data_IF_363529278188
#
_entry.id   IF_363529278188
#
_cell.length_a   1.000
_cell.length_b   1.000
_cell.length_c   1.000
_cell.angle_alpha   90.00
_cell.angle_beta   90.00
_cell.angle_gamma   90.00
#
_symmetry.space_group_name_H-M   'P 1'
#
loop_
_entity.id
_entity.type
_entity.pdbx_description
1 polymer ?
#
# COMPACT_ATOMS: atom_id res chain seq x y z
N UNK A 1 -29.55 1.39 -27.14
CA UNK A 1 -28.48 0.68 -26.68
C UNK A 1 -28.54 -0.09 -25.70
N UNK A 2 -28.23 -1.44 -25.21
CA UNK A 2 -28.41 -2.09 -24.16
C UNK A 2 -27.61 -1.33 -22.63
N UNK A 3 -27.55 -0.90 -21.69
CA UNK A 3 -26.57 -0.89 -20.77
C UNK A 3 -25.08 -1.07 -20.80
N UNK A 4 -25.09 -2.66 -20.98
CA UNK A 4 -23.83 -3.47 -21.46
C UNK A 4 -23.22 -2.83 -22.22
N UNK A 5 -23.91 -2.81 -23.07
CA UNK A 5 -23.12 -2.18 -24.68
C UNK A 5 -22.75 -0.88 -24.72
N UNK A 6 -23.42 0.16 -23.43
CA UNK A 6 -22.55 1.40 -23.29
C UNK A 6 -21.46 1.14 -22.13
N UNK A 7 -21.34 0.55 -21.25
CA UNK A 7 -20.40 -0.40 -20.44
C UNK A 7 -19.85 -0.32 -21.24
N UNK A 8 -19.65 -1.43 -22.05
CA UNK A 8 -18.53 -1.84 -23.21
C UNK A 8 -17.98 -0.59 -24.35
N UNK A 9 -18.26 -0.16 -24.62
CA UNK A 9 -17.75 1.07 -25.49
C UNK A 9 -17.54 1.96 -24.50
N UNK A 10 -17.37 1.69 -23.32
CA UNK A 10 -16.81 2.99 -22.25
C UNK A 10 -15.53 2.30 -21.99
N UNK A 11 -15.52 1.29 -21.81
CA UNK A 11 -14.33 -0.10 -21.15
C UNK A 11 -13.34 0.26 -22.63
N UNK A 12 -13.83 0.33 -23.68
CA UNK A 12 -12.89 0.11 -25.28
C UNK A 12 -11.78 1.61 -25.32
N UNK A 13 -12.59 2.76 -24.47
CA UNK A 13 -12.52 3.81 -24.63
C UNK A 13 -10.76 3.94 -23.69
N UNK A 14 -11.30 2.88 -22.63
CA UNK A 14 -9.91 3.15 -21.66
C UNK A 14 -9.02 2.04 -21.96
N UNK A 15 -8.84 1.62 -23.53
CA UNK A 15 -7.56 0.56 -24.01
C UNK A 15 -6.03 1.16 -24.00
N UNK A 16 -5.93 2.63 -23.22
CA UNK A 16 -4.94 3.33 -23.67
C UNK A 16 -3.39 2.68 -22.65
N UNK A 17 -2.60 2.92 -23.57
CA UNK A 17 -1.32 2.40 -22.84
C UNK A 17 0.00 4.32 -22.31
N UNK A 18 0.26 3.92 -21.12
CA UNK A 18 1.03 5.43 -20.35
C UNK A 18 2.07 4.79 -20.48
N UNK A 19 3.05 5.59 -21.27
CA UNK A 19 4.46 5.07 -21.45
C UNK A 19 5.38 5.95 -20.25
N UNK A 20 5.76 5.08 -19.29
CA UNK A 20 6.37 5.05 -17.94
C UNK A 20 7.48 6.17 -18.56
N UNK A 21 8.47 6.15 -19.85
CA UNK A 21 9.74 7.23 -19.73
C UNK A 21 9.49 8.69 -19.42
N UNK A 22 8.16 8.83 -20.43
CA UNK A 22 7.46 10.02 -20.75
C UNK A 22 6.70 10.92 -19.35
N UNK A 23 6.50 9.98 -18.25
CA UNK A 23 6.08 10.43 -16.82
C UNK A 23 7.36 11.08 -16.61
N UNK A 24 8.84 11.08 -16.61
CA UNK A 24 9.98 11.67 -16.28
C UNK A 24 9.05 13.78 -16.49
N UNK A 25 8.43 13.71 -17.56
CA UNK A 25 7.97 15.05 -17.57
C UNK A 25 6.79 15.32 -17.41
N UNK A 26 6.75 16.68 -16.49
CA UNK A 26 5.70 17.47 -15.67
C UNK A 26 4.35 16.91 -16.52
N UNK A 27 4.25 17.92 -17.40
CA UNK A 27 3.10 18.00 -18.39
C UNK A 27 2.34 16.69 -18.61
N UNK A 28 2.88 16.07 -19.10
CA UNK A 28 2.60 14.33 -19.19
C UNK A 28 2.34 14.08 -17.78
N UNK A 29 2.96 13.77 -16.80
CA UNK A 29 2.79 13.07 -15.25
C UNK A 29 1.57 13.84 -15.10
N UNK A 30 1.23 14.94 -15.11
CA UNK A 30 0.29 15.83 -14.48
C UNK A 30 -1.22 15.65 -15.44
N UNK A 31 -1.54 15.50 -17.12
CA UNK A 31 -2.35 15.00 -17.81
C UNK A 31 -2.48 13.95 -17.48
N UNK A 32 -1.72 12.76 -17.43
CA UNK A 32 -2.00 11.18 -16.85
C UNK A 32 -2.41 11.43 -15.95
N UNK A 33 -2.57 11.82 -14.95
CA UNK A 33 -2.73 11.84 -13.16
C UNK A 33 -4.41 12.56 -13.45
N UNK A 34 -4.71 13.59 -13.88
CA UNK A 34 -5.99 14.07 -14.33
C UNK A 34 -6.72 13.10 -14.72
N UNK A 35 -6.09 12.05 -16.17
CA UNK A 35 -7.38 12.00 -16.88
C UNK A 35 -7.66 10.36 -16.13
N UNK A 36 -6.33 9.80 -15.39
CA UNK A 36 -6.31 8.16 -14.68
C UNK A 36 -7.58 8.38 -13.43
N UNK A 37 -7.89 9.84 -13.07
CA UNK A 37 -8.52 10.32 -11.87
C UNK A 37 -9.85 10.64 -12.23
N UNK A 38 -9.90 11.10 -13.52
CA UNK A 38 -11.73 11.27 -14.16
C UNK A 38 -11.99 9.89 -14.79
N UNK A 39 -11.30 9.01 -14.77
CA UNK A 39 -12.00 7.24 -15.85
C UNK A 39 -12.19 7.06 -14.36
N UNK A 40 -11.59 7.20 -13.20
CA UNK A 40 -11.59 6.27 -11.51
C UNK A 40 -13.10 6.65 -10.98
N UNK A 41 -13.32 7.57 -11.59
CA UNK A 41 -14.52 8.81 -10.93
C UNK A 41 -15.96 7.82 -11.32
N UNK A 42 -15.29 7.96 -12.83
CA UNK A 42 -16.91 7.62 -13.56
C UNK A 42 -16.77 6.04 -13.64
N UNK A 43 -15.74 5.11 -13.47
CA UNK A 43 -15.72 3.81 -12.96
C UNK A 43 -17.01 3.69 -12.17
N UNK A 44 -16.20 4.42 -10.88
CA UNK A 44 -17.29 4.19 -9.60
C UNK A 44 -18.55 4.49 -9.46
N UNK A 45 -19.21 5.26 -10.45
CA UNK A 45 -20.26 5.70 -11.12
C UNK A 45 -20.94 4.86 -11.78
N UNK A 46 -20.37 3.99 -12.72
CA UNK A 46 -20.77 2.89 -13.02
C UNK A 46 -20.90 1.88 -12.14
N UNK A 47 -20.10 1.38 -11.23
CA UNK A 47 -20.36 0.50 -10.61
C UNK A 47 -21.28 0.52 -9.21
N UNK A 48 -21.80 1.73 -9.00
CA UNK A 48 -22.57 1.74 -7.97
C UNK A 48 -24.18 1.71 -8.74
N UNK A 49 -23.92 2.28 -10.01
CA UNK A 49 -25.16 1.81 -11.09
C UNK A 49 -25.42 0.50 -11.37
N UNK A 50 -24.31 -0.28 -11.57
CA UNK A 50 -24.61 -2.13 -11.67
C UNK A 50 -24.84 -2.99 -10.48
N UNK A 51 -24.42 -2.37 -9.52
CA UNK A 51 -24.38 -2.94 -8.24
C UNK A 51 -26.15 -2.89 -7.73
N UNK A 52 -26.40 -1.58 -7.59
CA UNK A 52 -28.36 -1.03 -7.67
C UNK A 52 -29.06 -2.03 -8.25
N UNK A 53 -28.28 -2.47 -9.64
CA UNK A 53 -29.05 -3.29 -10.55
C UNK A 53 -28.89 -5.14 -10.41
N UNK A 54 -28.39 -5.36 -9.50
CA UNK A 54 -28.07 -6.46 -9.08
C UNK A 54 -26.62 -7.33 -9.48
N UNK A 55 -25.76 -6.66 -10.47
CA UNK A 55 -24.77 -7.15 -11.03
C UNK A 55 -23.73 -7.91 -10.47
N UNK A 56 -23.66 -7.62 -9.01
CA UNK A 56 -22.87 -8.25 -8.40
C UNK A 56 -23.28 -10.16 -8.22
N UNK A 57 -24.70 -10.24 -8.31
CA UNK A 57 -25.06 -11.45 -8.01
C UNK A 57 -25.84 -11.96 -9.31
N UNK A 58 -25.70 -11.92 -10.71
CA UNK A 58 -26.63 -12.12 -11.22
C UNK A 58 -27.52 -13.49 -11.86
N UNK A 59 -27.08 -14.24 -10.99
CA UNK A 59 -27.54 -15.62 -11.01
C UNK A 59 -28.38 -15.86 -9.78
N UNK A 60 -28.43 -14.96 -8.89
CA UNK A 60 -29.58 -14.85 -7.52
C UNK A 60 -31.05 -15.23 -8.22
N UNK A 61 -31.09 -13.85 -9.10
CA UNK A 61 -32.65 -13.79 -9.83
C UNK A 61 -33.00 -15.18 -10.32
N UNK A 62 -32.47 -15.75 -11.26
CA UNK A 62 -32.56 -17.00 -11.94
C UNK A 62 -32.41 -18.27 -10.56
N UNK A 63 -32.00 -18.05 -9.48
CA UNK A 63 -32.31 -19.60 -8.77
C UNK A 63 -33.61 -19.83 -8.57
N UNK A 64 -33.72 -21.19 -8.75
CA UNK A 64 -35.20 -21.56 -8.41
C UNK A 64 -36.04 -21.45 -9.66
N UNK A 65 -35.92 -20.75 -10.56
CA UNK A 65 -36.84 -20.69 -12.14
C UNK A 65 -36.55 -22.00 -12.80
N UNK A 66 -37.81 -22.93 -12.90
CA UNK A 66 -38.02 -24.29 -13.76
C UNK A 66 -37.03 -23.87 -15.07
N UNK A 67 -37.25 -22.98 -15.76
CA UNK A 67 -37.15 -22.57 -17.09
C UNK A 67 -35.73 -21.52 -16.79
N UNK A 68 -34.89 -20.84 -16.10
CA UNK A 68 -33.58 -20.79 -15.62
C UNK A 68 -32.19 -21.37 -15.99
N UNK A 69 -32.66 -22.69 -16.31
CA UNK A 69 -32.10 -23.49 -16.94
C UNK A 69 -31.65 -23.92 -18.60
N UNK A 70 -32.76 -22.35 -19.14
CA UNK A 70 -32.47 -21.89 -20.32
C UNK A 70 -31.16 -21.45 -20.40
N UNK A 71 -30.36 -21.51 -21.55
CA UNK A 71 -29.11 -21.18 -22.09
C UNK A 71 -29.24 -19.63 -22.34
N UNK A 72 -30.29 -18.95 -22.77
CA UNK A 72 -30.29 -17.16 -22.63
C UNK A 72 -30.37 -16.80 -21.55
N UNK A 73 -30.84 -17.09 -20.10
CA UNK A 73 -30.92 -16.58 -18.88
C UNK A 73 -29.95 -16.90 -18.14
N UNK A 74 -28.68 -17.76 -18.44
CA UNK A 74 -27.37 -18.18 -18.15
C UNK A 74 -26.58 -16.88 -18.89
N UNK A 75 -26.52 -16.83 -20.53
CA UNK A 75 -26.06 -16.10 -21.19
C UNK A 75 -25.69 -14.99 -20.62
N UNK A 76 -27.12 -14.11 -20.41
CA UNK A 76 -27.50 -12.88 -19.78
C UNK A 76 -26.61 -12.66 -18.78
N UNK A 77 -27.27 -13.32 -17.90
CA UNK A 77 -26.11 -13.12 -15.80
C UNK A 77 -25.07 -13.70 -16.58
N UNK A 78 -23.83 -14.29 -17.24
CA UNK A 78 -22.98 -14.48 -17.82
C UNK A 78 -22.41 -13.08 -17.92
N UNK A 79 -22.51 -12.80 -18.89
CA UNK A 79 -22.53 -10.88 -19.61
C UNK A 79 -22.68 -10.21 -18.52
N UNK A 80 -23.62 -9.98 -18.15
CA UNK A 80 -23.41 -9.41 -16.42
C UNK A 80 -22.51 -9.42 -15.28
N UNK A 81 -22.22 -10.75 -14.94
CA UNK A 81 -21.00 -11.13 -14.17
C UNK A 81 -19.58 -10.00 -14.82
N UNK A 82 -19.70 -10.76 -16.12
CA UNK A 82 -18.51 -10.35 -17.07
C UNK A 82 -18.02 -8.77 -17.23
N UNK A 83 -19.12 -8.00 -17.12
CA UNK A 83 -19.53 -6.68 -17.35
C UNK A 83 -18.90 -6.08 -16.07
N UNK A 84 -19.52 -7.04 -15.05
CA UNK A 84 -19.16 -6.25 -12.94
C UNK A 84 -17.30 -6.36 -13.46
N UNK A 85 -17.20 -8.00 -13.47
CA UNK A 85 -15.94 -8.32 -12.67
C UNK A 85 -14.84 -7.27 -13.78
N UNK A 86 -14.90 -7.00 -15.03
CA UNK A 86 -14.48 -6.00 -15.60
C UNK A 86 -14.20 -4.76 -15.31
N UNK A 87 -15.05 -4.34 -14.85
CA UNK A 87 -15.25 -2.96 -14.30
C UNK A 87 -14.38 -2.80 -12.57
N UNK A 88 -14.58 -3.73 -11.77
CA UNK A 88 -13.75 -4.15 -10.71
C UNK A 88 -12.23 -4.23 -10.72
N UNK A 89 -11.82 -4.21 -12.20
CA UNK A 89 -10.57 -5.02 -12.60
C UNK A 89 -9.85 -3.82 -12.97
N UNK A 90 -10.74 -2.90 -14.01
CA UNK A 90 -10.70 -1.36 -14.27
C UNK A 90 -10.53 -0.42 -12.90
N UNK A 91 -11.34 -0.68 -12.12
CA UNK A 91 -11.09 0.22 -10.94
C UNK A 91 -9.80 -0.09 -10.17
N UNK A 92 -9.56 -1.61 -10.18
CA UNK A 92 -8.16 -1.63 -9.77
C UNK A 92 -6.96 -1.06 -10.24
N UNK A 93 -7.19 -1.28 -11.62
CA UNK A 93 -6.08 -0.61 -12.09
C UNK A 93 -5.77 1.04 -12.10
N UNK A 94 -6.78 1.55 -12.27
CA UNK A 94 -6.92 2.95 -11.72
C UNK A 94 -6.62 3.66 -10.97
N UNK A 95 -6.82 2.36 -9.54
CA UNK A 95 -6.47 2.85 -8.29
C UNK A 95 -4.80 2.68 -7.71
N UNK A 96 -4.46 1.62 -8.35
CA UNK A 96 -2.77 1.70 -8.17
C UNK A 96 -1.99 2.39 -9.16
N UNK A 97 -2.43 3.21 -10.46
CA UNK A 97 -1.73 3.57 -11.12
C UNK A 97 -1.87 5.55 -10.68
N UNK A 98 -3.20 5.64 -10.00
CA UNK A 98 -2.74 6.85 -9.20
C UNK A 98 -2.32 6.56 -7.87
N UNK A 99 -2.67 5.76 -6.88
CA UNK A 99 -1.54 5.72 -5.78
C UNK A 99 -0.01 5.36 -6.20
N UNK A 100 0.76 5.18 -6.82
CA UNK A 100 1.80 5.03 -8.17
C UNK A 100 2.13 6.67 -8.20
N UNK A 101 1.34 7.45 -8.95
CA UNK A 101 1.79 8.64 -9.28
C UNK A 101 1.34 9.51 -7.95
N UNK A 102 0.81 9.26 -7.01
CA UNK A 102 0.86 10.13 -6.05
C UNK A 102 1.74 10.10 -5.38
N UNK A 103 2.54 8.89 -4.73
CA UNK A 103 3.50 8.46 -4.01
C UNK A 103 4.96 8.76 -4.68
N UNK A 104 5.00 9.19 -6.22
CA UNK A 104 5.85 9.74 -7.04
C UNK A 104 6.30 10.97 -7.07
N UNK A 105 4.63 11.75 -6.91
CA UNK A 105 4.27 13.41 -6.98
C UNK A 105 5.14 14.42 -5.82
N UNK A 106 5.99 15.25 -6.55
CA UNK A 106 6.46 16.58 -5.39
C UNK A 106 6.62 17.78 -5.83
N UNK A 107 6.58 18.48 -5.03
CA UNK A 107 6.12 20.13 -5.61
C UNK A 107 7.55 20.78 -4.60
N UNK A 108 8.25 21.60 -5.23
CA UNK A 108 9.15 22.48 -4.60
C UNK A 108 8.89 23.64 -4.30
N UNK A 109 8.44 24.35 -3.64
CA UNK A 109 8.17 26.20 -3.08
C UNK A 109 9.39 26.43 -2.14
N UNK A 110 9.98 27.46 -2.58
CA UNK A 110 10.27 28.54 -1.47
C UNK A 110 11.19 27.59 -0.81
N UNK A 111 12.12 26.67 -1.09
CA UNK A 111 13.17 25.13 -0.10
C UNK A 111 12.12 24.18 0.54
N UNK A 112 10.59 24.15 0.24
CA UNK A 112 9.73 23.80 1.29
C UNK A 112 9.55 22.75 0.02
N UNK A 113 9.84 20.96 0.35
CA UNK A 113 9.07 19.82 -0.50
C UNK A 113 7.78 19.46 -0.14
N UNK A 114 6.86 19.55 -0.64
CA UNK A 114 5.40 19.08 -0.37
C UNK A 114 5.78 17.66 -0.97
N UNK A 115 4.91 16.54 -0.51
CA UNK A 115 4.87 15.04 -1.20
C UNK A 115 3.58 14.53 -1.21
N UNK A 116 3.67 13.78 -2.07
CA UNK A 116 2.69 12.81 -2.15
C UNK A 116 1.25 12.98 -2.02
N UNK A 117 -0.32 13.42 -1.01
CA UNK A 117 -1.23 13.79 -0.37
C UNK A 117 -1.36 15.29 -0.28
N UNK A 118 -0.13 15.99 -0.28
CA UNK A 118 0.27 17.35 0.06
C UNK A 118 0.44 17.80 -1.42
N UNK A 119 1.49 17.14 -2.11
CA UNK A 119 1.36 17.70 -3.57
C UNK A 119 0.09 17.75 -4.48
N UNK A 120 -1.28 16.83 -4.25
CA UNK A 120 -1.85 16.72 -5.24
C UNK A 120 -2.61 18.80 -4.82
N UNK A 121 -2.97 19.38 -3.77
CA UNK A 121 -3.50 20.67 -3.42
C UNK A 121 -2.92 21.70 -5.00
N UNK A 122 -1.47 21.51 -4.94
CA UNK A 122 -0.77 22.45 -5.80
C UNK A 122 -1.82 21.70 -7.05
N UNK A 123 -1.52 20.75 -7.30
CA UNK A 123 -2.27 20.49 -9.11
C UNK A 123 -4.20 20.84 -8.94
N UNK A 124 -4.43 20.63 -7.80
CA UNK A 124 -5.83 20.77 -8.06
C UNK A 124 -6.50 22.66 -7.95
N UNK A 125 -5.23 23.13 -6.83
CA UNK A 125 -5.69 24.72 -6.71
C UNK A 125 -4.58 25.84 -7.64
N UNK A 126 -3.73 25.08 -8.78
CA UNK A 126 -2.72 25.87 -9.67
C UNK A 126 -1.82 26.40 -8.57
N UNK A 127 -1.14 25.91 -8.19
CA UNK A 127 -0.17 26.03 -7.07
C UNK A 127 1.01 26.37 -7.67
N UNK A 128 1.56 27.95 -7.64
CA UNK A 128 2.87 27.71 -8.61
C UNK A 128 4.51 26.73 -7.48
N UNK A 129 4.81 25.70 -8.17
CA UNK A 129 5.80 25.42 -7.88
C UNK A 129 6.46 24.34 -8.91
N UNK A 130 8.21 24.11 -8.74
CA UNK A 130 8.98 23.38 -9.31
C UNK A 130 8.59 21.51 -8.91
N UNK A 131 7.70 21.04 -9.86
CA UNK A 131 7.73 19.63 -10.66
C UNK A 131 8.72 18.78 -10.02
N UNK A 132 8.82 17.59 -8.85
CA UNK A 132 10.05 16.87 -8.55
C UNK A 132 9.46 15.64 -8.37
N UNK A 133 9.88 14.78 -8.66
CA UNK A 133 9.68 13.31 -7.63
C UNK A 133 10.48 12.96 -6.02
N UNK A 134 8.91 12.30 -5.55
CA UNK A 134 8.94 12.62 -3.87
C UNK A 134 10.54 11.84 -4.19
N UNK A 135 11.14 11.82 -2.47
CA UNK A 135 12.38 11.36 -2.38
C UNK A 135 12.30 10.52 -1.51
N UNK A 136 11.36 10.76 -0.29
CA UNK A 136 10.48 9.74 0.32
C UNK A 136 9.33 8.81 -0.43
N UNK A 137 9.42 9.00 -1.09
CA UNK A 137 8.10 8.07 -2.32
C UNK A 137 8.52 6.86 -2.87
N UNK A 138 7.49 5.33 -2.28
CA UNK A 138 7.89 4.63 -3.21
C UNK A 138 6.93 4.24 -3.98
N UNK A 139 7.47 4.18 -5.50
CA UNK A 139 6.98 4.01 -6.76
C UNK A 139 7.38 3.10 -8.14
N UNK A 140 6.72 2.59 -8.64
CA UNK A 140 7.79 1.55 -9.46
C UNK A 140 6.85 2.33 -11.22
N UNK A 141 7.16 2.88 -11.72
CA UNK A 141 6.73 3.33 -12.56
C UNK A 141 6.48 2.32 -13.74
N UNK A 142 7.22 1.65 -14.11
CA UNK A 142 7.17 0.71 -15.21
C UNK A 142 5.93 -0.28 -15.24
N UNK A 143 5.50 -0.29 -13.86
CA UNK A 143 4.07 -1.20 -13.60
C UNK A 143 3.13 -0.76 -14.48
N UNK A 144 2.97 0.48 -15.43
CA UNK A 144 1.90 0.88 -15.99
C UNK A 144 2.13 0.67 -17.48
N UNK A 145 3.17 0.05 -17.92
CA UNK A 145 2.64 -0.92 -18.95
C UNK A 145 1.92 -2.20 -18.94
N UNK A 146 1.66 -2.66 -17.74
CA UNK A 146 1.18 -3.94 -17.48
C UNK A 146 -0.08 -3.97 -16.34
N UNK A 147 -0.65 -2.40 -16.86
CA UNK A 147 -1.99 -2.04 -16.33
C UNK A 147 -2.90 -2.23 -17.22
N UNK A 148 -4.13 -2.93 -16.77
CA UNK A 148 -5.23 -3.18 -17.71
C UNK A 148 -6.49 -2.32 -17.61
N UNK A 149 -6.32 -0.97 -17.80
CA UNK A 149 -6.78 0.35 -17.65
C UNK A 149 -8.52 -0.03 -18.01
N UNK A 150 -8.79 -0.94 -19.17
CA UNK A 150 -10.13 -1.55 -19.04
C UNK A 150 -10.68 -2.66 -18.75
N UNK A 151 -10.02 -3.16 -17.82
CA UNK A 151 -10.31 -4.43 -16.73
C UNK A 151 -10.49 -5.30 -17.59
N UNK A 152 -9.64 -5.63 -18.96
CA UNK A 152 -9.45 -6.85 -19.79
C UNK A 152 -7.98 -8.20 -18.88
N UNK A 153 -8.20 -7.83 -17.59
CA UNK A 153 -7.10 -8.50 -16.87
C UNK A 153 -6.68 -10.31 -17.46
N UNK A 154 -7.44 -10.54 -17.53
CA UNK A 154 -7.01 -11.89 -18.13
C UNK A 154 -5.84 -12.02 -19.67
N UNK A 155 -6.41 -11.27 -20.62
CA UNK A 155 -5.74 -11.10 -21.42
C UNK A 155 -4.39 -10.17 -21.39
N UNK A 156 -4.30 -9.70 -20.10
CA UNK A 156 -3.33 -9.59 -19.59
C UNK A 156 -2.64 -10.29 -19.23
N UNK A 157 -2.95 -11.03 -18.25
CA UNK A 157 -2.55 -12.30 -17.60
C UNK A 157 -1.73 -13.49 -18.40
N UNK A 158 -2.39 -13.61 -19.83
CA UNK A 158 -2.35 -14.43 -21.17
C UNK A 158 -1.28 -13.89 -22.20
N UNK A 159 -0.82 -12.59 -22.23
CA UNK A 159 0.31 -12.22 -22.60
C UNK A 159 2.19 -12.39 -21.78
N UNK A 160 1.63 -12.88 -20.52
CA UNK A 160 2.74 -13.14 -19.50
C UNK A 160 3.89 -14.31 -20.01
N UNK A 161 4.98 -14.24 -19.87
CA UNK A 161 5.67 -15.39 -20.35
C UNK A 161 5.58 -16.48 -19.14
N UNK A 162 6.15 -17.99 -19.31
CA UNK A 162 5.82 -18.75 -18.34
C UNK A 162 6.60 -18.62 -16.74
N UNK A 163 7.52 -17.72 -16.93
CA UNK A 163 8.07 -17.41 -15.87
C UNK A 163 7.88 -16.43 -15.04
N UNK A 164 7.05 -15.23 -15.71
CA UNK A 164 6.25 -14.32 -14.97
C UNK A 164 4.59 -14.52 -14.35
N UNK A 165 4.42 -16.05 -15.55
CA UNK A 165 3.47 -16.53 -14.70
C UNK A 165 3.49 -17.40 -13.12
N UNK A 166 4.19 -17.60 -13.49
CA UNK A 166 4.95 -18.72 -12.02
C UNK A 166 5.26 -17.32 -10.78
N UNK A 167 5.92 -16.00 -11.12
CA UNK A 167 5.89 -14.93 -10.59
C UNK A 167 4.29 -14.48 -10.13
N UNK A 168 3.71 -14.10 -10.76
CA UNK A 168 2.44 -13.77 -10.64
C UNK A 168 1.73 -14.42 -9.49
N UNK A 169 2.00 -16.27 -9.59
CA UNK A 169 1.16 -17.22 -8.70
C UNK A 169 1.56 -16.96 -7.37
N UNK A 170 3.34 -16.70 -6.84
CA UNK A 170 3.85 -16.16 -5.82
C UNK A 170 3.29 -15.04 -5.36
N UNK A 171 3.49 -14.32 -6.24
CA UNK A 171 2.61 -12.92 -5.57
C UNK A 171 1.27 -13.00 -5.23
N UNK A 172 1.19 -13.70 -5.92
CA UNK A 172 -0.57 -13.61 -5.51
C UNK A 172 -0.65 -13.97 -4.14
N UNK A 173 -0.41 -15.09 -4.07
CA UNK A 173 -0.37 -16.35 -2.72
C UNK A 173 0.31 -15.15 -1.54
N UNK A 174 1.58 -14.41 -1.40
CA UNK A 174 1.92 -13.51 -0.73
C UNK A 174 1.40 -12.15 -0.45
N UNK A 175 0.39 -11.92 -1.59
CA UNK A 175 -0.31 -10.85 -0.91
C UNK A 175 -1.31 -11.49 -0.31
N UNK A 176 -1.68 -12.35 -0.25
CA UNK A 176 -3.54 -13.10 0.01
C UNK A 176 -2.74 -13.88 1.51
N UNK A 177 -1.85 -14.19 1.56
CA UNK A 177 -1.33 -14.79 3.06
C UNK A 177 -2.05 -14.12 4.12
N UNK A 178 -2.97 -14.88 4.91
CA UNK A 178 -3.62 -14.12 5.87
C UNK A 178 -2.59 -14.27 7.30
N UNK A 179 -1.95 -12.74 7.65
CA UNK A 179 -1.64 -12.96 8.73
C UNK A 179 -1.35 -14.26 10.14
N UNK A 180 -0.52 -14.63 10.36
CA UNK A 180 -0.92 -15.73 11.64
C UNK A 180 -1.01 -15.39 12.53
N UNK A 181 -1.93 -14.38 13.07
CA UNK A 181 -2.12 -13.77 14.46
C UNK A 181 -2.52 -15.12 15.17
N UNK A 182 -1.55 -14.27 16.49
CA UNK A 182 -2.04 -15.54 17.85
C UNK A 182 -3.46 -16.07 17.76
N UNK A 183 -3.39 -17.05 18.54
CA UNK A 183 -4.86 -17.09 18.42
C UNK A 183 -5.85 -16.73 19.20
N UNK A 184 -6.53 -16.13 18.84
CA UNK A 184 -7.91 -15.30 19.45
C UNK A 184 -9.08 -16.33 19.49
N UNK A 185 -9.28 -16.68 21.27
CA UNK A 185 -10.11 -17.59 20.97
C UNK A 185 -11.71 -16.57 21.24
N UNK A 186 -12.52 -16.81 19.59
CA UNK A 186 -13.84 -16.06 20.11
C UNK A 186 -14.94 -17.64 19.55
N UNK A 187 -15.71 -17.30 19.95
CA UNK A 187 -17.32 -18.02 19.79
C UNK A 187 -18.43 -17.54 18.97
N UNK A 188 -18.86 -18.86 18.51
CA UNK A 188 -20.00 -18.49 17.24
C UNK A 188 -20.90 -17.31 17.95
N UNK A 189 -21.47 -16.40 17.04
CA UNK A 189 -22.60 -16.04 17.34
C UNK A 189 -24.09 -17.04 16.68
N UNK A 190 -25.01 -17.49 17.41
CA UNK A 190 -25.63 -18.26 16.47
C UNK A 190 -26.90 -17.34 15.75
N UNK A 191 -26.77 -17.95 14.63
CA UNK A 191 -27.65 -17.38 13.59
C UNK A 191 -28.73 -17.09 13.74
N UNK A 192 -29.15 -16.06 14.40
CA UNK A 192 -30.78 -16.11 14.46
C UNK A 192 -31.23 -15.12 13.32
N UNK A 193 -31.48 -15.96 12.15
CA UNK A 193 -32.73 -15.49 10.88
C UNK A 193 -32.42 -16.64 9.95
N UNK A 194 -33.81 -17.44 10.18
CA UNK A 194 -33.90 -18.17 8.41
C UNK A 194 -33.63 -19.51 9.11
N UNK A 195 -34.57 -20.52 10.10
CA UNK A 195 -35.09 -21.65 9.29
C UNK A 195 -36.41 -21.63 10.79
N UNK A 196 -37.37 -22.36 10.11
CA UNK A 196 -38.44 -22.74 10.76
C UNK A 196 -38.82 -23.50 12.22
N UNK A 197 -39.54 -23.16 13.00
CA UNK A 197 -39.81 -23.47 14.36
C UNK A 197 -40.62 -23.60 14.77
N UNK A 198 -41.40 -23.91 15.47
CA UNK A 198 -43.42 -23.60 15.81
C UNK A 198 -43.43 -22.30 16.55
N UNK A 199 -45.07 -21.86 16.06
CA UNK A 199 -46.04 -21.16 17.18
C UNK A 199 -45.71 -21.77 18.79
N UNK A 200 -45.80 -20.33 19.17
CA UNK A 200 -46.63 -20.30 20.77
C UNK A 200 -46.43 -19.46 21.32
N UNK A 201 -47.57 -18.69 21.64
CA UNK A 201 -48.48 -17.32 22.14
C UNK A 201 -47.56 -17.30 23.77
N UNK A 202 -47.81 -16.29 23.96
CA UNK A 202 -48.09 -15.60 25.18
C UNK A 202 -47.42 -14.04 25.42
N UNK A 203 -47.86 -12.99 25.98
CA UNK A 203 -47.84 -11.63 26.53
C UNK A 203 -46.95 -11.02 27.28
N UNK A 204 -46.41 -10.11 27.17
CA UNK A 204 -45.70 -8.48 28.25
C UNK A 204 -45.61 -9.36 29.45
N UNK A 205 -44.62 -9.51 29.79
CA UNK A 205 -44.36 -8.91 30.95
C UNK A 205 -43.29 -7.52 31.22
N UNK A 206 -43.50 -6.59 31.53
CA UNK A 206 -42.43 -5.84 32.02
C UNK A 206 -41.61 -6.09 33.03
N UNK A 207 -40.00 -5.37 33.38
CA UNK A 207 -39.87 -4.65 34.73
C UNK A 207 -38.37 -4.50 33.89
N UNK A 208 -38.38 -3.05 34.83
CA UNK A 208 -36.91 -2.10 34.44
C UNK A 208 -35.86 -2.88 35.84
N UNK A 209 -34.52 -3.12 34.81
CA UNK A 209 -33.51 -2.96 36.01
C UNK A 209 -32.50 -3.32 36.08
N UNK A 210 -31.31 -1.85 35.98
CA UNK A 210 -29.78 -1.49 36.16
C UNK A 210 -29.49 -2.82 35.63
N UNK A 211 -28.52 -2.84 34.57
CA UNK A 211 -27.34 -3.25 33.76
C UNK A 211 -26.26 -2.14 34.31
N UNK A 212 -25.94 -3.25 34.95
CA UNK A 212 -23.76 -2.94 34.73
C UNK A 212 -23.58 -3.02 33.44
N UNK A 213 -22.74 -2.31 33.39
CA UNK A 213 -21.75 -2.38 32.00
C UNK A 213 -20.92 -3.51 32.08
N UNK A 214 -21.06 -4.69 31.94
CA UNK A 214 -20.25 -5.85 32.20
C UNK A 214 -19.73 -6.21 30.76
N UNK A 215 -18.46 -5.47 30.54
CA UNK A 215 -17.72 -6.31 29.15
C UNK A 215 -17.83 -7.57 28.47
N UNK A 216 -18.43 -7.81 27.37
CA UNK A 216 -18.21 -8.96 27.07
C UNK A 216 -17.55 -8.62 25.68
N UNK A 217 -16.48 -8.93 25.34
CA UNK A 217 -15.53 -9.36 24.08
C UNK A 217 -14.96 -10.48 23.57
N UNK A 218 -15.42 -10.38 21.98
CA UNK A 218 -15.29 -11.64 21.49
C UNK A 218 -15.73 -11.89 19.88
N UNK A 219 -15.17 -10.62 18.97
CA UNK A 219 -15.14 -10.93 17.26
C UNK A 219 -13.72 -11.79 16.29
N UNK A 220 -14.14 -13.06 16.51
CA UNK A 220 -13.11 -13.71 15.76
C UNK A 220 -12.03 -12.81 14.37
N UNK A 221 -10.83 -12.80 14.88
CA UNK A 221 -9.86 -11.88 14.08
C UNK A 221 -8.95 -13.22 13.17
N UNK A 222 -10.24 -13.55 12.08
CA UNK A 222 -9.56 -15.03 10.75
C UNK A 222 -8.44 -13.91 10.15
N UNK A 223 -7.13 -13.76 10.61
CA UNK A 223 -6.08 -12.81 9.95
C UNK A 223 -6.18 -12.10 8.68
N UNK A 224 -6.15 -10.67 8.59
CA UNK A 224 -6.36 -10.17 7.66
C UNK A 224 -5.45 -10.66 6.02
N UNK A 225 -5.69 -10.49 5.14
CA UNK A 225 -4.71 -11.25 3.82
C UNK A 225 -3.61 -9.51 3.90
N UNK A 226 -2.70 -9.55 3.61
CA UNK A 226 -2.06 -8.00 3.51
C UNK A 226 -2.41 -6.92 2.52
N UNK A 227 -3.35 -7.64 1.50
CA UNK A 227 -3.97 -6.69 0.74
C UNK A 227 -5.61 -7.09 0.74
N UNK A 228 -6.56 -6.64 0.84
CA UNK A 228 -7.99 -7.01 1.52
C UNK A 228 -8.50 -7.18 -0.25
N UNK A 229 -8.10 -5.96 -0.72
CA UNK A 229 -8.99 -6.34 -2.36
C UNK A 229 -8.24 -7.15 -3.32
N UNK A 230 -9.62 -8.66 -3.37
CA UNK A 230 -8.55 -9.00 -4.34
C UNK A 230 -8.69 -8.88 -5.78
N UNK A 231 -9.36 -7.63 -5.66
CA UNK A 231 -9.06 -7.40 -7.52
C UNK A 231 -7.89 -6.29 -7.74
N UNK A 232 -7.29 -5.54 -6.51
CA UNK A 232 -6.18 -5.24 -6.69
C UNK A 232 -4.89 -6.39 -6.37
N UNK A 233 -5.26 -7.38 -5.42
CA UNK A 233 -4.08 -8.32 -5.59
C UNK A 233 -4.01 -8.74 -7.11
N UNK A 234 -4.91 -9.16 -7.22
CA UNK A 234 -4.96 -9.90 -9.14
C UNK A 234 -3.98 -8.94 -10.05
N UNK A 235 -4.55 -7.17 -9.91
CA UNK A 235 -4.40 -5.92 -11.10
C UNK A 235 -2.15 -6.27 -10.66
N UNK A 236 -1.94 -6.04 -9.07
CA UNK A 236 -1.00 -5.91 -8.83
C UNK A 236 0.10 -7.12 -8.86
N UNK A 237 -0.40 -7.99 -8.61
CA UNK A 237 0.51 -9.54 -9.26
C UNK A 237 0.29 -9.85 -10.76
N UNK A 238 -0.01 -9.34 -11.28
CA UNK A 238 -0.05 -9.14 -12.90
C UNK A 238 0.81 -8.14 -13.25
N UNK A 239 1.03 -6.40 -13.10
CA UNK A 239 1.85 -5.85 -12.97
C UNK A 239 2.82 -5.69 -12.37
N UNK A 240 3.51 -6.81 -11.53
CA UNK A 240 4.55 -6.91 -10.55
C UNK A 240 5.36 -8.32 -11.32
N UNK A 241 4.35 -9.13 -11.99
CA UNK A 241 5.23 -9.85 -12.42
C UNK A 241 6.18 -10.21 -13.62
N UNK A 242 6.70 -9.22 -14.10
CA UNK A 242 7.60 -9.10 -15.29
C UNK A 242 9.14 -8.65 -14.39
N UNK A 243 8.76 -8.41 -12.66
CA UNK A 243 9.81 -7.54 -12.69
C UNK A 243 10.34 -8.73 -11.09
N UNK A 244 9.84 -9.89 -10.96
CA UNK A 244 9.51 -10.81 -10.27
C UNK A 244 9.45 -10.64 -8.71
N UNK A 245 9.39 -11.54 -7.85
CA UNK A 245 8.54 -11.61 -6.74
C UNK A 245 9.50 -10.44 -5.28
N UNK A 246 10.31 -10.23 -6.00
CA UNK A 246 11.15 -10.23 -4.95
C UNK A 246 11.32 -8.46 -5.08
N UNK A 247 10.30 -7.60 -6.21
CA UNK A 247 10.68 -6.24 -6.57
C UNK A 247 9.14 -6.07 -5.75
N UNK A 248 8.30 -6.70 -5.83
CA UNK A 248 6.92 -6.15 -5.09
C UNK A 248 7.30 -6.42 -3.77
N UNK A 249 7.95 -7.20 -2.71
CA UNK A 249 8.40 -7.61 -1.62
C UNK A 249 9.17 -6.33 -1.42
N UNK A 250 10.70 -6.16 -2.02
CA UNK A 250 11.23 -4.73 -1.81
C UNK A 250 10.40 -3.78 -1.53
N UNK A 251 9.70 -3.31 -3.26
CA UNK A 251 8.72 -1.97 -2.84
C UNK A 251 7.87 -2.02 -1.30
N UNK A 252 6.87 -2.70 -0.95
CA UNK A 252 6.34 -3.05 0.22
C UNK A 252 6.93 -2.58 0.92
N UNK A 253 8.26 -3.74 1.58
CA UNK A 253 8.88 -3.15 2.63
C UNK A 253 9.28 -1.70 2.72
N UNK A 254 9.37 -1.08 1.45
CA UNK A 254 10.35 0.59 1.56
C UNK A 254 8.60 0.86 1.96
N UNK A 255 7.92 0.87 1.45
CA UNK A 255 6.66 1.12 1.94
C UNK A 255 6.10 1.24 3.67
N UNK A 256 6.49 0.26 4.34
CA UNK A 256 5.92 0.22 5.91
C UNK A 256 7.50 0.66 6.44
N UNK A 257 8.70 1.36 5.86
CA UNK A 257 9.62 1.64 6.33
C UNK A 257 9.25 3.22 6.06
N UNK A 258 9.51 3.62 4.52
CA UNK A 258 9.10 5.46 4.58
C UNK A 258 7.74 5.92 5.12
N UNK A 259 6.89 5.23 5.14
CA UNK A 259 5.76 5.37 5.69
C UNK A 259 4.92 5.19 6.71
N UNK A 260 4.38 6.25 7.60
CA UNK A 260 3.91 6.31 9.12
C UNK A 260 2.62 5.03 9.23
N UNK A 261 2.30 4.36 10.62
CA UNK A 261 1.25 3.75 10.38
C UNK A 261 -0.25 4.87 10.15
N UNK A 262 0.12 5.97 9.97
CA UNK A 262 -1.44 6.39 9.65
C UNK A 262 -1.64 6.97 8.51
N UNK A 263 -0.13 7.50 7.70
CA UNK A 263 -0.25 7.23 6.59
C UNK A 263 -0.38 6.02 5.50
N UNK A 264 -0.31 4.90 6.11
CA UNK A 264 -0.41 3.39 5.89
C UNK A 264 -1.89 3.14 5.84
N UNK A 265 -2.51 3.62 7.01
CA UNK A 265 -4.20 3.71 7.05
C UNK A 265 -5.30 4.14 6.32
N UNK A 266 -4.46 5.47 6.17
CA UNK A 266 -5.46 6.56 5.74
C UNK A 266 -5.25 6.15 4.12
N UNK A 267 -4.12 6.41 3.80
CA UNK A 267 -3.90 6.18 2.46
C UNK A 267 -3.54 5.06 1.79
N UNK A 268 -3.13 4.28 1.92
CA UNK A 268 -2.78 2.83 0.94
C UNK A 268 -1.81 2.97 0.16
N UNK A 269 -1.35 4.14 -0.34
CA UNK A 269 -0.30 4.41 -1.78
C UNK A 269 -0.16 3.77 -2.82
N UNK A 270 1.06 3.45 -2.98
CA UNK A 270 1.29 2.49 -3.80
C UNK A 270 0.15 1.41 -4.04
N UNK A 271 -0.07 0.69 -2.74
CA UNK A 271 -0.64 -0.48 -2.82
C UNK A 271 -1.80 -0.30 -1.54
N UNK A 272 -2.93 -0.41 -2.68
CA UNK A 272 -4.33 0.19 -2.04
C UNK A 272 -4.66 -0.87 -1.12
N UNK A 273 -5.23 -0.48 -0.52
CA UNK A 273 -5.99 -1.32 0.51
C UNK A 273 -4.75 -2.57 1.47
N UNK A 274 -3.34 -2.44 1.45
CA UNK A 274 -2.23 -2.58 2.11
C UNK A 274 -3.27 -3.36 3.87
N UNK A 275 -3.03 -3.73 4.52
CA UNK A 275 -3.01 -3.80 5.72
C UNK A 275 -2.08 -2.68 6.75
N UNK A 276 -2.37 -1.73 7.64
CA UNK A 276 -0.73 -1.30 8.25
C UNK A 276 -0.27 -1.77 8.41
N UNK A 277 -0.69 -2.89 9.55
CA UNK A 277 -0.11 -3.67 10.59
C UNK A 277 1.26 -4.45 9.54
N UNK A 278 1.98 -4.26 9.59
CA UNK A 278 3.30 -5.25 8.88
C UNK A 278 2.89 -7.02 9.57
N UNK A 279 3.34 -7.64 8.06
CA UNK A 279 3.02 -8.87 8.02
C UNK A 279 4.40 -9.78 7.67
N UNK A 280 4.62 -10.84 8.40
CA UNK A 280 6.06 -11.23 8.28
C UNK A 280 6.73 -12.14 6.93
N UNK A 281 4.91 -12.80 6.60
CA UNK A 281 5.03 -13.77 5.32
C UNK A 281 5.01 -12.55 4.21
N UNK A 282 4.64 -11.21 3.77
CA UNK A 282 5.04 -10.01 3.31
C UNK A 282 5.86 -9.69 2.88
N UNK A 283 6.81 -9.83 4.32
CA UNK A 283 8.38 -8.69 4.87
C UNK A 283 9.37 -9.46 4.78
N UNK A 284 8.97 -10.29 4.74
CA UNK A 284 10.21 -11.48 4.96
C UNK A 284 11.43 -11.26 5.94
N UNK A 285 13.00 -11.30 5.45
CA UNK A 285 13.99 -10.50 5.74
C UNK A 285 13.53 -9.25 6.42
N UNK A 286 12.79 -7.89 5.47
CA UNK A 286 12.45 -6.36 6.16
C UNK A 286 11.46 -6.45 7.45
N UNK A 287 11.28 -7.38 7.93
CA UNK A 287 10.20 -7.23 8.97
C UNK A 287 10.66 -7.58 10.31
N UNK A 288 11.63 -7.59 10.29
CA UNK A 288 12.46 -6.96 12.09
C UNK A 288 12.69 -5.33 11.71
N UNK A 289 12.76 -4.86 10.38
CA UNK A 289 13.72 -3.84 10.62
C UNK A 289 12.00 -3.09 10.76
N UNK A 290 11.24 -3.10 10.02
CA UNK A 290 10.36 -2.71 10.02
C UNK A 290 9.35 -2.19 11.70
N UNK A 291 9.31 -3.79 12.60
CA UNK A 291 9.56 -3.55 13.97
C UNK A 291 10.12 -2.48 14.82
N UNK A 292 11.69 -2.83 14.21
CA UNK A 292 12.73 -1.96 14.83
C UNK A 292 12.23 -0.89 14.88
N UNK A 293 11.88 -0.27 13.41
CA UNK A 293 11.56 1.13 12.92
C UNK A 293 10.09 1.65 14.25
N UNK A 294 9.11 1.13 13.79
CA UNK A 294 7.89 0.98 14.47
C UNK A 294 8.19 0.90 16.18
N UNK A 295 8.68 0.28 16.89
CA UNK A 295 9.31 0.60 18.41
C UNK A 295 10.04 1.68 18.48
N UNK A 296 10.93 2.06 17.85
CA UNK A 296 12.15 3.58 17.65
C UNK A 296 11.22 4.44 17.75
N UNK A 297 10.10 4.72 16.85
CA UNK A 297 9.85 5.86 16.43
C UNK A 297 8.21 5.90 17.93
N UNK A 298 7.81 4.65 18.53
CA UNK A 298 7.01 4.71 19.67
C UNK A 298 8.09 5.46 20.54
N UNK A 299 8.82 4.99 20.83
CA UNK A 299 10.01 5.44 22.11
C UNK A 299 10.22 6.83 22.13
N UNK A 300 10.60 7.42 20.91
CA UNK A 300 10.90 8.76 20.17
C UNK A 300 9.44 9.62 20.73
N UNK A 301 8.23 9.55 20.41
CA UNK A 301 7.12 10.00 20.81
C UNK A 301 6.94 9.86 22.35
N UNK A 302 6.95 8.63 22.72
CA UNK A 302 7.04 8.83 24.77
C UNK A 302 8.00 9.38 25.58
N UNK A 303 9.56 9.61 24.89
CA UNK A 303 10.20 10.76 25.24
C UNK A 303 9.85 12.44 24.59
N UNK A 304 8.74 12.40 24.00
CA UNK A 304 8.45 13.67 23.17
C UNK A 304 9.71 14.20 22.43
N UNK A 305 9.99 13.40 21.66
CA UNK A 305 11.42 14.06 20.72
C UNK A 305 11.04 13.57 19.59
N UNK A 306 11.06 14.46 18.00
CA UNK A 306 10.69 14.40 17.02
C UNK A 306 11.95 14.03 15.80
N UNK A 307 12.08 13.02 14.80
CA UNK A 307 13.21 12.41 14.33
C UNK A 307 12.46 12.15 13.39
N UNK A 308 12.58 12.60 12.10
CA UNK A 308 12.07 12.31 10.48
C UNK A 308 11.73 10.96 10.15
N UNK A 309 10.67 10.43 9.99
CA UNK A 309 10.50 9.19 9.92
C UNK A 309 11.74 8.52 8.76
N UNK A 310 12.13 8.62 7.60
CA UNK A 310 13.15 8.36 6.91
C UNK A 310 14.30 8.19 7.52
N UNK A 311 14.70 8.91 8.29
CA UNK A 311 15.84 8.72 9.14
C UNK A 311 16.30 7.50 10.38
N UNK A 312 14.97 7.50 10.88
CA UNK A 312 14.44 6.21 11.69
C UNK A 312 14.29 5.34 11.21
N UNK A 313 13.95 5.04 9.99
CA UNK A 313 13.84 4.29 8.63
C UNK A 313 15.03 3.63 8.44
N UNK A 314 15.61 4.80 8.16
CA UNK A 314 17.24 4.44 7.66
C UNK A 314 18.21 3.80 8.55
N UNK A 315 17.71 4.20 9.91
CA UNK A 315 18.88 3.88 10.73
C UNK A 315 18.13 2.06 11.29
N UNK A 316 17.00 2.12 11.24
CA UNK A 316 16.66 0.79 11.62
C UNK A 316 16.94 -0.18 10.75
N UNK A 317 17.07 -0.24 9.46
CA UNK A 317 17.46 -1.07 8.19
C UNK A 317 19.31 -1.22 8.35
N UNK A 318 20.14 -0.21 8.77
CA UNK A 318 21.47 0.04 9.02
C UNK A 318 21.56 -1.27 10.29
N UNK A 319 21.25 -1.29 11.39
CA UNK A 319 21.38 -1.74 12.71
C UNK A 319 20.48 -3.80 11.91
N UNK A 320 20.02 -3.59 11.23
CA UNK A 320 19.26 -4.88 10.89
C UNK A 320 20.29 -5.85 9.92
N UNK A 321 20.69 -5.08 8.76
CA UNK A 321 21.40 -5.36 7.63
C UNK A 321 22.74 -5.30 7.62
N UNK A 322 23.17 -4.38 8.63
CA UNK A 322 24.53 -3.92 8.84
C UNK A 322 25.52 -3.36 7.41
N UNK A 323 24.30 -2.90 6.49
CA UNK A 323 24.75 -2.42 5.08
C UNK A 323 24.31 -0.73 5.20
N UNK A 324 25.62 0.04 5.30
CA UNK A 324 25.50 1.17 5.53
C UNK A 324 25.47 1.39 3.69
N UNK A 325 26.38 1.85 2.59
CA UNK A 325 26.34 2.11 1.89
C UNK A 325 24.56 2.01 0.66
N UNK A 326 24.27 0.51 0.86
CA UNK A 326 22.67 0.58 0.95
C UNK A 326 21.56 1.04 1.44
N UNK A 327 21.88 1.21 2.70
CA UNK A 327 21.03 2.39 3.72
C UNK A 327 20.98 3.77 3.09
N UNK A 328 21.82 4.28 2.85
CA UNK A 328 22.00 5.36 2.12
C UNK A 328 21.51 5.67 0.82
N UNK A 329 21.89 4.76 0.26
CA UNK A 329 20.84 4.65 -1.35
C UNK A 329 19.61 4.64 -1.28
N UNK A 330 18.90 3.28 -0.51
CA UNK A 330 17.66 3.20 -0.54
C UNK A 330 16.67 4.57 0.29
N UNK A 331 17.43 5.03 1.03
CA UNK A 331 16.66 6.06 1.47
C UNK A 331 16.75 7.42 1.46
N UNK A 332 18.26 7.30 0.51
CA UNK A 332 18.56 8.93 -0.51
C UNK A 332 18.84 10.05 0.42
N UNK A 333 19.69 9.29 1.69
CA UNK A 333 20.05 10.30 2.87
C UNK A 333 21.49 10.53 2.79
N UNK A 334 21.78 11.53 2.73
CA UNK A 334 23.34 11.93 2.67
C UNK A 334 24.08 11.51 3.54
N UNK A 335 25.36 11.20 3.94
CA UNK A 335 26.23 10.81 4.88
C UNK A 335 25.93 11.39 5.92
N UNK A 336 26.44 12.52 6.20
CA UNK A 336 26.45 13.55 7.18
C UNK A 336 25.37 13.18 8.54
N UNK A 337 24.15 13.89 7.56
CA UNK A 337 22.68 13.91 7.85
C UNK A 337 22.50 12.03 9.07
N UNK A 338 22.68 11.23 7.80
CA UNK A 338 22.72 9.63 9.04
C UNK A 338 23.86 9.63 9.97
N UNK A 339 24.98 10.04 9.45
CA UNK A 339 25.77 9.84 11.04
C UNK A 339 25.02 10.63 11.86
N UNK A 340 24.71 11.85 11.71
CA UNK A 340 24.55 13.00 12.82
C UNK A 340 23.09 12.46 14.01
N UNK A 341 22.65 11.48 12.59
CA UNK A 341 20.94 11.07 13.25
C UNK A 341 20.98 10.39 13.90
N UNK A 342 22.47 8.98 13.25
CA UNK A 342 22.04 7.38 14.32
C UNK A 342 23.30 7.82 16.06
N UNK A 343 24.15 8.79 15.64
CA UNK A 343 24.36 9.53 16.92
C UNK A 343 23.53 9.93 17.79
N UNK A 344 22.91 10.99 17.61
CA UNK A 344 21.45 11.27 18.12
C UNK A 344 20.53 10.00 19.02
N UNK A 345 20.40 9.19 18.25
CA UNK A 345 19.67 8.38 18.78
C UNK A 345 19.98 7.57 19.09
N UNK A 346 21.40 7.11 19.63
CA UNK A 346 22.33 6.19 20.32
C UNK A 346 22.18 7.62 21.73
N UNK A 347 22.39 8.45 21.76
CA UNK A 347 22.72 9.03 22.83
C UNK A 347 21.09 9.53 23.49
N UNK A 348 19.91 9.33 22.85
CA UNK A 348 18.85 8.72 23.47
C UNK A 348 18.55 7.61 24.03
N UNK A 349 19.27 6.42 24.06
CA UNK A 349 19.38 5.60 24.85
C UNK A 349 19.07 4.46 23.80
N UNK A 350 18.35 4.35 22.40
CA UNK A 350 17.36 3.85 21.76
C UNK A 350 17.72 2.71 20.65
N UNK A 351 19.30 3.07 20.69
CA UNK A 351 20.18 1.84 19.75
C UNK A 351 20.18 0.86 20.66
N UNK A 352 19.84 -0.89 20.31
CA UNK A 352 19.97 -1.91 20.59
C UNK A 352 21.09 -2.32 21.28
N UNK A 353 21.32 -2.62 22.61
CA UNK A 353 23.12 -2.58 22.93
C UNK A 353 23.70 -3.89 22.36
N UNK A 354 23.14 -4.57 21.44
CA UNK A 354 23.67 -5.51 20.86
C UNK A 354 24.57 -5.15 19.42
N UNK A 355 24.08 -3.94 18.84
CA UNK A 355 24.22 -2.61 17.56
C UNK A 355 25.28 -1.69 17.79
N UNK A 356 25.84 -1.34 19.43
CA UNK A 356 26.55 -0.26 19.68
C UNK A 356 28.10 -0.63 19.20
N UNK A 357 28.14 -1.90 18.41
CA UNK A 357 29.85 -1.68 17.62
C UNK A 357 29.62 -1.26 16.44
N UNK A 358 28.35 -1.38 15.86
CA UNK A 358 28.32 -0.29 14.39
C UNK A 358 28.63 1.12 14.44
N UNK A 359 28.27 2.07 15.96
CA UNK A 359 28.55 3.35 16.22
C UNK A 359 29.59 3.76 16.31
N UNK A 360 30.72 2.81 16.76
CA UNK A 360 32.11 2.77 16.65
C UNK A 360 32.38 2.82 15.56
N UNK A 361 32.18 2.00 14.59
CA UNK A 361 32.84 1.77 13.03
C UNK A 361 32.50 3.42 12.95
N UNK A 362 31.32 4.38 12.99
CA UNK A 362 31.31 5.16 12.41
C UNK A 362 32.08 6.11 12.90
N UNK A 363 32.06 6.32 14.11
CA UNK A 363 32.84 7.54 15.04
C UNK A 363 34.85 7.45 14.66
N UNK A 364 34.91 5.98 14.43
CA UNK A 364 36.68 6.09 14.20
C UNK A 364 37.10 6.76 12.36
N UNK A 365 35.61 6.11 11.62
CA UNK A 365 35.37 6.56 10.37
C UNK A 365 35.14 8.53 10.02
N UNK A 366 35.00 8.58 11.24
CA UNK A 366 34.74 10.32 11.01
C UNK A 366 35.83 11.00 12.20
N UNK A 367 36.84 10.41 13.06
CA UNK A 367 37.87 10.76 13.28
C UNK A 367 38.97 10.29 12.71
N UNK A 368 39.36 9.70 11.51
CA UNK A 368 40.04 9.83 10.66
C UNK A 368 40.45 11.13 9.91
N UNK A 369 39.32 11.66 9.75
CA UNK A 369 39.13 13.12 9.28
C UNK A 369 39.06 14.06 9.97
N UNK A 370 39.52 14.03 11.28
CA UNK A 370 39.55 15.81 11.85
C UNK A 370 40.72 15.47 12.53
N UNK A 371 41.23 13.68 12.90
CA UNK A 371 42.49 14.15 13.69
C UNK A 371 43.84 14.78 13.32
N UNK A 372 44.24 14.51 11.58
CA UNK A 372 45.42 15.07 10.64
C UNK A 372 45.41 16.55 10.73
N UNK A 373 44.06 17.33 10.47
CA UNK A 373 43.66 18.78 10.49
C UNK A 373 43.86 19.40 11.71
N UNK A 374 43.24 19.08 13.01
CA UNK A 374 43.05 19.63 14.11
C UNK A 374 44.69 19.39 14.96
N UNK A 375 44.73 17.97 14.82
CA UNK A 375 46.46 18.34 15.73
C UNK A 375 47.71 18.62 15.10
N UNK A 376 47.53 18.71 13.56
CA UNK A 376 48.66 19.56 12.72
C UNK A 376 48.56 21.12 13.16
N UNK A 377 47.45 21.39 13.26
CA UNK A 377 46.91 23.23 13.89
C UNK A 377 47.56 23.35 15.26
N UNK A 378 47.08 22.68 15.68
CA UNK A 378 47.30 22.70 17.68
C UNK A 378 49.04 22.77 17.31
N UNK A 379 49.94 21.87 16.52
CA UNK A 379 51.18 21.54 16.71
C UNK A 379 51.81 22.70 16.15
N UNK A 380 51.55 23.45 14.96
CA UNK A 380 51.50 24.69 14.33
C UNK A 380 51.93 26.00 15.17
N UNK A 381 50.36 25.90 16.34
CA UNK A 381 50.34 27.17 17.33
C UNK A 381 50.74 27.17 18.50
N UNK A 382 51.66 26.05 18.60
CA UNK A 382 52.90 25.76 19.50
C UNK A 382 53.82 26.30 19.78
N UNK A 383 54.57 26.41 18.51
CA UNK A 383 55.76 27.18 18.54
C UNK A 383 55.67 28.23 17.52
N UNK A 384 55.35 29.37 17.71
CA UNK A 384 55.40 30.10 17.13
C UNK A 384 55.27 31.29 18.42
#
# INVERSE_FOLDING_TARGET
MSLISRISSYLDTLKYSINPEKLRDSEYFLSTYLKLKKDYEELISIRRKIEFLGYQNPYFVIKGIKDAQDPYFRKRAMEKKICFDNIQHAIAAHRIAIGQLVDAMGFEKDGIIYTGHEAIKFTEEGGMGKFIFSPDGVYRLDIFKYLSFSGEYMKTLFSLSKEERENYRKIMEILGEKSKGKSSTKKRIPQEYGMMGPKDHLPFKKDYLYYKRDLYDETIDLGRSPIYDKHIRKVLSIAYAPFGVDAICEDIALFYLKKTYIERKIYGGPFPTIDPEPNEALLGKFYKTVLLKEKMMDTLREMNLKEKNSLVAAISYYLISEDYDKTLLYFSIEKNEFDSALIRIDNYGIVPKENKHLLENIVKSSEKKDITKKFLQELKGARG
#
